data_IF_332806284742
#
_entry.id   IF_332806284742
#
_cell.length_a   1.000
_cell.length_b   1.000
_cell.length_c   1.000
_cell.angle_alpha   90.00
_cell.angle_beta   90.00
_cell.angle_gamma   90.00
#
_symmetry.space_group_name_H-M   'P 1'
#
loop_
_entity.id
_entity.type
_entity.pdbx_description
1 polymer ?
#
# COMPACT_ATOMS: atom_id res chain seq x y z
N UNK A 1 36.70 -29.53 1.60
CA UNK A 1 36.23 -28.00 2.03
C UNK A 1 35.47 -27.71 0.59
N UNK A 2 36.28 -27.47 -0.79
CA UNK A 2 35.75 -27.67 -2.42
C UNK A 2 34.67 -28.13 -2.23
N UNK A 3 33.89 -29.22 -2.06
CA UNK A 3 32.09 -29.39 -2.46
C UNK A 3 31.52 -28.58 -1.07
N UNK A 4 31.87 -28.63 0.11
CA UNK A 4 31.66 -27.47 0.83
C UNK A 4 31.22 -26.23 0.57
N UNK A 5 31.60 -25.69 -0.30
CA UNK A 5 31.76 -24.35 -0.66
C UNK A 5 30.45 -24.47 -2.18
N UNK A 6 30.37 -25.39 -2.60
CA UNK A 6 29.40 -25.19 -3.86
C UNK A 6 28.01 -25.86 -3.35
N UNK A 7 28.16 -26.70 -2.48
CA UNK A 7 26.48 -26.83 -1.77
C UNK A 7 25.77 -25.50 -1.29
N UNK A 8 26.76 -24.92 -0.49
CA UNK A 8 26.27 -23.48 0.25
C UNK A 8 26.47 -22.43 -0.66
N UNK A 9 26.34 -22.87 -1.55
CA UNK A 9 26.50 -21.65 -2.75
C UNK A 9 24.98 -22.21 -3.60
N UNK A 10 25.41 -23.16 -3.71
CA UNK A 10 23.90 -23.80 -4.04
C UNK A 10 22.21 -23.63 -3.08
N UNK A 11 22.77 -23.73 -1.87
CA UNK A 11 21.22 -23.16 -1.00
C UNK A 11 21.08 -22.05 -0.98
N UNK A 12 22.33 -21.07 -0.77
CA UNK A 12 21.90 -19.76 -1.10
C UNK A 12 21.27 -18.92 -2.44
N UNK A 13 21.02 -20.06 -3.61
CA UNK A 13 20.39 -19.71 -4.95
C UNK A 13 18.77 -20.20 -4.87
N UNK A 14 18.95 -21.74 -4.05
CA UNK A 14 17.29 -21.94 -3.60
C UNK A 14 16.55 -21.40 -2.85
N UNK A 15 17.03 -20.27 -2.15
CA UNK A 15 16.15 -19.87 -1.52
C UNK A 15 16.31 -18.00 -2.08
N UNK A 16 15.81 -17.73 -3.25
CA UNK A 16 15.40 -16.73 -3.68
C UNK A 16 14.30 -15.63 -2.39
N UNK A 17 14.99 -15.45 -1.58
CA UNK A 17 14.52 -14.51 -0.01
C UNK A 17 13.73 -13.82 -0.95
N UNK A 18 12.47 -13.87 -1.01
CA UNK A 18 10.97 -13.69 -1.63
C UNK A 18 11.01 -12.24 -1.03
N UNK A 19 11.27 -11.30 -0.97
CA UNK A 19 11.87 -10.14 -0.50
C UNK A 19 10.30 -10.00 -0.33
N UNK A 20 9.60 -10.61 0.58
CA UNK A 20 7.78 -9.51 0.47
C UNK A 20 8.70 -8.17 0.74
N UNK A 21 7.93 -7.29 -0.14
CA UNK A 21 8.44 -5.96 -0.17
C UNK A 21 7.98 -5.30 1.28
N UNK A 22 8.78 -4.70 1.60
CA UNK A 22 9.03 -4.41 3.10
C UNK A 22 8.22 -3.10 3.54
N UNK A 23 6.84 -3.06 3.76
CA UNK A 23 5.78 -2.36 3.69
C UNK A 23 6.79 -0.88 4.53
N UNK A 24 6.80 0.16 3.92
CA UNK A 24 6.76 1.29 4.27
C UNK A 24 5.67 2.15 4.90
N UNK A 25 4.73 1.57 6.20
CA UNK A 25 3.82 2.01 5.95
C UNK A 25 4.01 3.80 6.89
N UNK A 26 3.52 5.15 6.47
CA UNK A 26 3.68 6.42 6.67
C UNK A 26 2.13 6.43 7.25
N UNK A 27 1.74 7.07 8.30
CA UNK A 27 0.46 7.92 8.88
C UNK A 27 0.13 8.39 7.85
N UNK A 28 -1.07 8.32 7.30
CA UNK A 28 -1.91 9.44 6.38
C UNK A 28 -2.39 10.23 6.84
N UNK A 29 -3.44 9.93 7.83
CA UNK A 29 -4.23 10.53 8.69
C UNK A 29 -5.62 9.58 9.59
N UNK A 30 -5.57 10.06 10.53
CA UNK A 30 -6.52 9.65 11.71
C UNK A 30 -8.15 9.75 11.05
N UNK A 31 -8.49 8.52 11.22
CA UNK A 31 -10.14 8.58 10.66
C UNK A 31 -10.87 8.19 12.76
N UNK A 32 -12.60 8.53 11.89
CA UNK A 32 -13.30 8.00 13.36
C UNK A 32 -13.01 6.45 13.40
N UNK A 33 -12.62 6.07 14.67
CA UNK A 33 -12.35 4.69 14.67
C UNK A 33 -11.76 4.25 14.15
N UNK A 34 -10.44 4.46 13.18
CA UNK A 34 -9.52 3.54 12.68
C UNK A 34 -8.31 4.79 12.29
N UNK A 35 -6.99 4.50 12.46
CA UNK A 35 -5.86 4.87 11.61
C UNK A 35 -5.48 4.81 9.94
N UNK A 36 -5.38 5.44 8.84
CA UNK A 36 -4.88 5.51 7.84
C UNK A 36 -3.57 5.35 7.74
N UNK A 37 -2.71 4.31 6.83
CA UNK A 37 -1.37 4.63 6.79
C UNK A 37 -1.15 4.21 5.22
N UNK A 38 -0.30 4.88 4.56
CA UNK A 38 0.11 4.26 2.82
C UNK A 38 1.30 4.19 3.46
N UNK A 39 1.57 3.56 1.87
CA UNK A 39 2.89 2.87 1.47
C UNK A 39 3.39 3.54 0.55
N UNK A 40 3.95 4.41 0.12
CA UNK A 40 4.49 5.39 -1.65
C UNK A 40 5.80 4.96 -1.97
N UNK A 41 6.53 4.29 -1.11
CA UNK A 41 7.72 3.86 -1.40
C UNK A 41 7.64 2.65 -2.15
N UNK A 42 7.07 1.85 -1.87
CA UNK A 42 6.39 0.36 -3.10
C UNK A 42 5.76 0.92 -4.15
N UNK A 43 5.03 2.14 -4.62
CA UNK A 43 4.69 2.56 -5.55
C UNK A 43 5.05 2.14 -6.76
N UNK A 44 3.85 2.19 -8.33
CA UNK A 44 5.08 2.21 -9.23
C UNK A 44 3.87 3.12 -10.21
N UNK A 45 4.52 3.45 -11.65
CA UNK A 45 4.10 4.19 -12.58
C UNK A 45 3.41 3.06 -13.61
N UNK A 46 2.49 3.12 -13.93
CA UNK A 46 1.55 2.53 -14.89
C UNK A 46 0.72 3.08 -16.00
N UNK A 47 1.87 3.48 -17.43
CA UNK A 47 0.80 4.89 -18.42
C UNK A 47 0.83 6.06 -17.11
N UNK A 48 -0.68 6.87 -17.49
CA UNK A 48 -1.01 7.35 -16.45
C UNK A 48 -1.67 7.32 -15.27
N UNK A 49 -1.21 6.62 -14.50
CA UNK A 49 -1.68 5.94 -13.15
C UNK A 49 -0.13 5.57 -12.08
N UNK A 50 -1.00 5.70 -11.18
CA UNK A 50 0.07 5.36 -9.48
C UNK A 50 -0.33 4.38 -8.76
N UNK A 51 0.09 3.18 -9.21
CA UNK A 51 -0.36 2.49 -7.99
C UNK A 51 0.22 2.34 -6.66
N UNK A 52 -0.43 2.16 -5.40
CA UNK A 52 0.41 2.42 -4.02
C UNK A 52 -0.67 1.69 -2.86
N UNK A 53 -0.42 1.26 -1.95
CA UNK A 53 -0.45 0.62 -1.07
C UNK A 53 -0.98 1.64 0.13
N UNK A 54 -2.29 0.92 0.90
CA UNK A 54 -3.11 1.55 1.53
C UNK A 54 -3.65 0.54 2.58
N UNK A 55 -2.67 1.04 4.18
CA UNK A 55 -3.64 -0.06 5.04
C UNK A 55 -4.61 0.89 6.17
N UNK A 56 -6.03 0.49 6.35
CA UNK A 56 -6.25 1.32 7.65
C UNK A 56 -6.67 -0.09 8.53
N UNK A 57 -6.26 0.40 9.81
CA UNK A 57 -5.97 -0.48 11.14
C UNK A 57 -7.19 0.13 12.14
N UNK A 58 -8.09 -0.62 12.22
CA UNK A 58 -8.78 -0.39 13.32
C UNK A 58 -9.10 -0.39 14.81
N UNK A 59 -10.07 0.70 15.32
CA UNK A 59 -9.47 0.43 16.88
C UNK A 59 -10.39 -0.35 17.75
N UNK A 60 -11.31 -0.96 16.52
CA UNK A 60 -12.16 -2.33 17.00
C UNK A 60 -12.45 -3.43 16.22
N UNK A 61 -13.20 -4.40 16.02
CA UNK A 61 -13.25 -5.58 15.64
C UNK A 61 -14.27 -5.49 14.83
N UNK A 62 -13.69 -5.65 13.25
CA UNK A 62 -15.16 -5.21 12.38
C UNK A 62 -15.41 -6.85 12.22
N UNK A 63 -16.65 -6.69 11.88
CA UNK A 63 -17.31 -8.30 11.56
C UNK A 63 -18.00 -8.01 10.14
N UNK A 64 -17.58 -8.79 9.32
CA UNK A 64 -18.83 -9.63 7.80
C UNK A 64 -19.03 -10.82 7.68
N UNK A 65 -19.85 -11.13 6.64
CA UNK A 65 -20.06 -12.24 5.59
C UNK A 65 -18.73 -13.17 5.64
N UNK A 66 -17.60 -12.73 5.86
CA UNK A 66 -16.35 -13.23 5.43
C UNK A 66 -14.70 -13.11 6.67
N UNK A 67 -15.87 -12.63 7.84
CA UNK A 67 -15.03 -13.29 9.36
C UNK A 67 -14.82 -11.90 10.06
N UNK A 68 -14.15 -11.73 11.24
CA UNK A 68 -13.40 -10.73 11.97
C UNK A 68 -12.42 -10.59 11.52
N UNK A 69 -11.98 -9.34 11.66
CA UNK A 69 -10.69 -8.31 11.20
C UNK A 69 -10.19 -6.98 11.99
N UNK A 70 -9.27 -6.79 12.04
CA UNK A 70 -8.68 -5.49 12.77
C UNK A 70 -8.34 -4.69 12.29
N UNK A 71 -7.70 -5.13 10.48
CA UNK A 71 -6.98 -4.29 9.93
C UNK A 71 -7.03 -4.56 8.12
N UNK A 72 -7.08 -3.64 7.46
CA UNK A 72 -7.32 -4.11 5.84
C UNK A 72 -6.53 -3.21 4.69
N UNK A 73 -5.54 -3.96 4.37
CA UNK A 73 -4.41 -3.76 3.49
C UNK A 73 -5.58 -3.32 1.55
N UNK A 74 -5.28 -2.40 1.03
CA UNK A 74 -5.96 -2.50 -0.42
C UNK A 74 -4.23 -1.93 -1.12
N UNK A 75 -4.45 -2.62 -2.15
CA UNK A 75 -3.60 -1.69 -3.63
C UNK A 75 -4.78 -0.91 -4.07
N UNK A 76 -4.06 0.32 -4.30
CA UNK A 76 -4.97 0.85 -5.22
C UNK A 76 -4.04 1.94 -6.34
N UNK A 77 -5.54 2.20 -7.39
CA UNK A 77 -4.77 2.88 -8.73
C UNK A 77 -5.13 4.36 -8.09
N UNK A 78 -4.24 5.26 -8.34
CA UNK A 78 -4.72 6.57 -8.72
C UNK A 78 -4.44 7.11 -10.15
N UNK A 79 -5.55 7.04 -10.76
CA UNK A 79 -5.72 7.57 -12.24
C UNK A 79 -5.10 9.06 -12.33
N UNK A 80 -3.91 9.80 -12.87
CA UNK A 80 -3.78 10.80 -12.82
C UNK A 80 -4.70 11.75 -14.09
N UNK A 81 -5.06 11.15 -14.90
CA UNK A 81 -6.19 11.38 -16.13
C UNK A 81 -6.93 12.81 -16.03
N UNK A 82 -7.77 11.48 -14.60
CA UNK A 82 -8.92 12.39 -14.13
C UNK A 82 -9.33 12.15 -12.57
N UNK A 83 -8.15 12.53 -11.74
CA UNK A 83 -7.72 12.41 -11.02
C UNK A 83 -8.77 11.43 -9.66
N UNK A 84 -8.60 10.06 -9.59
CA UNK A 84 -9.50 8.75 -9.13
C UNK A 84 -8.95 7.94 -8.49
N UNK A 85 -9.33 7.31 -7.61
CA UNK A 85 -8.88 6.23 -6.85
C UNK A 85 -9.77 4.98 -7.44
N UNK A 86 -9.24 4.38 -7.50
CA UNK A 86 -9.68 2.40 -7.88
C UNK A 86 -8.88 1.75 -6.44
N UNK A 87 -9.86 0.79 -5.90
CA UNK A 87 -9.19 -0.07 -5.57
C UNK A 87 -9.00 -1.22 -6.68
N UNK A 88 -8.03 -1.89 -5.99
CA UNK A 88 -7.46 -2.73 -7.12
C UNK A 88 -7.82 -4.28 -6.19
N UNK A 89 -7.58 -4.26 -5.16
CA UNK A 89 -7.09 -5.33 -4.86
C UNK A 89 -7.88 -5.25 -2.98
N UNK A 90 -7.83 -6.10 -1.69
CA UNK A 90 -8.23 -6.12 -0.61
C UNK A 90 -7.79 -7.43 -0.26
N UNK A 91 -7.11 -6.90 0.99
CA UNK A 91 -6.60 -8.41 1.90
C UNK A 91 -7.48 -7.60 3.86
N UNK A 92 -7.86 -8.52 4.38
CA UNK A 92 -8.36 -8.34 5.43
C UNK A 92 -7.57 -9.41 6.49
N UNK A 93 -6.85 -8.79 8.17
CA UNK A 93 -6.20 -9.49 8.79
C UNK A 93 -6.89 -9.44 9.94
N UNK A 94 -6.57 -10.34 10.65
CA UNK A 94 -7.32 -10.84 12.69
C UNK A 94 -6.33 -9.79 13.26
N UNK A 95 -5.23 -9.07 12.69
CA UNK A 95 -4.49 -8.63 13.94
C UNK A 95 -4.00 -6.93 13.26
N UNK A 96 -3.63 -5.77 14.15
CA UNK A 96 -3.78 -5.06 13.73
C UNK A 96 -2.64 -4.36 12.81
N UNK A 97 -2.13 -3.43 11.94
CA UNK A 97 -1.32 -2.95 10.98
C UNK A 97 -0.85 -4.25 9.72
N UNK A 98 -1.71 -4.98 9.21
CA UNK A 98 -2.04 -6.28 8.36
C UNK A 98 -1.08 -7.07 9.05
N UNK A 99 -1.41 -7.67 9.94
CA UNK A 99 -0.84 -8.84 10.87
C UNK A 99 -1.57 -9.49 11.06
N UNK A 100 -0.96 -11.13 11.60
CA UNK A 100 -1.49 -12.00 12.28
C UNK A 100 -2.53 -13.23 11.27
N UNK A 101 -3.31 -13.19 10.24
CA UNK A 101 -4.38 -14.67 9.98
C UNK A 101 -4.76 -13.62 8.88
N UNK A 102 -4.86 -13.90 7.53
CA UNK A 102 -5.42 -13.72 6.48
C UNK A 102 -6.74 -14.32 6.55
N UNK A 103 -8.15 -13.24 6.87
CA UNK A 103 -9.52 -13.46 6.73
C UNK A 103 -10.02 -13.39 5.36
N UNK A 104 -9.43 -12.70 4.76
CA UNK A 104 -10.11 -12.53 3.53
C UNK A 104 -9.35 -11.63 2.78
N UNK A 105 -9.78 -12.36 1.40
CA UNK A 105 -8.92 -11.77 -0.11
C UNK A 105 -9.61 -11.68 -0.87
N UNK A 106 -9.60 -10.96 -1.57
CA UNK A 106 -10.21 -10.27 -2.76
C UNK A 106 -10.00 -9.31 -3.73
N UNK A 107 -10.02 -9.68 -5.31
CA UNK A 107 -9.54 -9.23 -6.14
C UNK A 107 -10.88 -8.86 -6.66
N UNK A 108 -10.83 -7.22 -7.09
CA UNK A 108 -11.76 -6.96 -7.24
C UNK A 108 -12.12 -6.91 -9.20
N UNK A 109 -13.10 -7.59 -9.45
CA UNK A 109 -13.79 -7.29 -10.73
C UNK A 109 -13.91 -6.08 -11.66
N UNK A 110 -13.69 -6.41 -12.99
CA UNK A 110 -13.80 -4.89 -13.62
C UNK A 110 -14.86 -3.76 -13.49
N UNK A 111 -16.06 -4.83 -13.31
CA UNK A 111 -17.45 -3.58 -12.93
C UNK A 111 -17.44 -3.25 -11.63
N UNK A 112 -16.88 -4.18 -10.41
CA UNK A 112 -16.81 -3.46 -9.08
C UNK A 112 -16.15 -2.57 -8.89
N UNK A 113 -15.00 -2.72 -10.02
CA UNK A 113 -13.79 -1.36 -9.91
C UNK A 113 -14.25 -0.18 -10.86
N UNK A 114 -15.29 -0.29 -11.68
CA UNK A 114 -16.26 0.87 -12.01
C UNK A 114 -17.15 1.49 -11.13
N UNK A 115 -17.79 0.84 -10.60
CA UNK A 115 -18.78 0.80 -9.01
C UNK A 115 -17.82 1.63 -7.92
N UNK A 116 -17.44 1.22 -7.89
CA UNK A 116 -16.52 1.98 -6.18
C UNK A 116 -14.72 3.11 -6.66
N UNK A 117 -15.13 3.09 -8.47
CA UNK A 117 -14.08 3.86 -8.55
C UNK A 117 -14.50 5.97 -8.20
N UNK A 118 -13.78 6.10 -7.30
CA UNK A 118 -13.53 7.62 -6.97
C UNK A 118 -13.29 8.58 -7.34
N UNK A 119 -13.85 9.60 -7.35
CA UNK A 119 -13.47 11.25 -8.45
C UNK A 119 -12.85 11.74 -7.51
N UNK A 120 -12.20 12.00 -7.20
CA UNK A 120 -11.28 13.28 -6.33
C UNK A 120 -11.60 14.48 -7.27
N UNK A 121 -12.63 15.28 -5.80
CA UNK A 121 -12.51 16.98 -6.27
C UNK A 121 -12.22 17.95 -4.98
N UNK A 122 -11.77 18.97 -5.46
CA UNK A 122 -11.09 20.28 -4.89
C UNK A 122 -12.09 20.25 -3.72
N UNK A 123 -11.75 20.24 -2.37
CA UNK A 123 -12.25 20.08 -0.73
C UNK A 123 -12.20 18.75 -0.73
N UNK A 124 -12.53 17.39 -1.29
CA UNK A 124 -11.54 16.66 -0.38
C UNK A 124 -10.10 16.42 0.60
N UNK A 125 -10.03 16.10 1.46
CA UNK A 125 -9.06 15.84 2.25
C UNK A 125 -7.69 15.55 1.82
N UNK A 126 -7.70 14.91 1.07
CA UNK A 126 -6.75 13.91 0.32
C UNK A 126 -6.51 14.35 -1.32
N UNK A 127 -7.42 15.42 -1.58
CA UNK A 127 -7.51 16.04 -2.77
C UNK A 127 -6.05 16.78 -3.67
N UNK A 128 -5.16 17.61 -2.72
CA UNK A 128 -4.30 17.78 -2.72
C UNK A 128 -2.57 17.61 -2.86
N UNK A 129 -3.39 16.30 -1.70
CA UNK A 129 -1.54 15.67 -1.66
C UNK A 129 -1.58 14.77 -3.21
N UNK A 130 -3.19 13.86 -3.70
CA UNK A 130 -2.39 12.82 -4.71
C UNK A 130 -2.42 14.03 -6.40
N UNK A 131 -3.33 14.79 -5.87
CA UNK A 131 -3.07 16.13 -7.31
C UNK A 131 -1.44 16.51 -7.47
N UNK A 132 -0.75 17.09 -6.30
CA UNK A 132 0.76 17.14 -6.14
C UNK A 132 1.42 15.69 -6.31
N UNK A 133 1.20 14.24 -5.90
CA UNK A 133 1.67 13.26 -6.22
C UNK A 133 1.95 13.14 -7.39
N UNK A 134 0.69 13.70 -8.35
CA UNK A 134 0.25 13.38 -10.13
C UNK A 134 1.68 14.26 -10.74
N UNK A 135 1.22 15.84 -9.98
CA UNK A 135 1.67 16.45 -10.90
C UNK A 135 3.42 16.52 -10.43
N UNK A 136 4.18 15.99 -9.77
CA UNK A 136 5.66 15.82 -9.58
C UNK A 136 6.11 14.63 -10.31
N UNK A 137 5.55 13.33 -10.19
CA UNK A 137 5.65 12.06 -10.64
C UNK A 137 5.72 12.19 -12.18
N UNK A 138 5.04 13.18 -12.94
CA UNK A 138 5.17 12.91 -14.76
C UNK A 138 5.87 14.22 -14.14
N UNK A 139 6.27 15.21 -13.63
CA UNK A 139 7.01 15.97 -13.97
C UNK A 139 8.62 15.60 -13.98
N UNK A 140 9.01 14.70 -12.75
CA UNK A 140 10.28 14.31 -11.88
C UNK A 140 10.40 12.96 -11.98
N UNK A 141 9.47 12.30 -12.20
CA UNK A 141 9.52 11.29 -11.93
C UNK A 141 9.18 10.83 -10.60
N UNK A 142 8.59 9.52 -10.59
CA UNK A 142 8.19 8.73 -9.27
C UNK A 142 9.26 8.83 -8.17
N UNK A 143 10.84 8.26 -8.57
CA UNK A 143 11.29 8.66 -7.25
C UNK A 143 11.55 9.39 -6.55
N UNK A 144 11.60 10.78 -6.73
CA UNK A 144 11.59 11.62 -5.67
C UNK A 144 10.18 11.72 -4.78
N UNK A 145 8.81 11.40 -5.11
CA UNK A 145 7.91 11.01 -3.92
C UNK A 145 8.70 9.54 -3.43
N UNK A 146 9.44 8.45 -3.78
CA UNK A 146 9.51 7.48 -3.11
C UNK A 146 10.64 7.89 -1.79
N UNK A 147 11.23 8.69 -2.37
CA UNK A 147 12.71 8.95 -1.64
C UNK A 147 12.11 9.74 -0.35
N UNK A 148 11.42 11.27 -0.30
CA UNK A 148 10.43 11.74 0.08
C UNK A 148 9.71 11.00 1.15
N UNK A 149 9.02 9.96 0.56
CA UNK A 149 7.91 9.10 1.36
C UNK A 149 9.21 7.95 2.47
N UNK A 150 10.65 7.51 1.97
CA UNK A 150 11.33 6.91 2.48
C UNK A 150 12.11 7.30 3.96
N UNK A 151 12.26 8.71 3.59
CA UNK A 151 12.74 9.91 4.68
C UNK A 151 11.40 10.16 5.97
N UNK A 152 10.02 10.36 5.55
CA UNK A 152 8.99 10.32 6.51
C UNK A 152 9.15 9.14 7.35
N UNK A 153 9.28 7.89 6.88
CA UNK A 153 9.27 6.52 7.17
C UNK A 153 10.41 6.52 8.34
N UNK A 154 11.47 6.47 8.02
CA UNK A 154 12.46 6.89 8.74
C UNK A 154 12.15 7.73 9.80
N UNK A 155 11.83 8.89 9.98
CA UNK A 155 11.86 10.12 10.39
C UNK A 155 10.63 9.64 11.92
N UNK A 156 9.67 9.23 11.27
CA UNK A 156 8.56 8.69 12.34
C UNK A 156 9.55 6.66 13.09
N UNK A 157 9.57 6.55 12.49
CA UNK A 157 11.07 4.70 13.13
C UNK A 157 11.45 5.38 14.56
N UNK A 158 12.30 6.38 14.22
CA UNK A 158 13.28 6.96 15.26
C UNK A 158 12.53 7.42 16.35
N UNK A 159 11.84 7.17 16.49
CA UNK A 159 10.85 8.27 17.29
C UNK A 159 10.28 7.25 18.66
N UNK A 160 10.70 6.01 18.28
CA UNK A 160 9.70 4.79 19.03
C UNK A 160 11.32 3.70 18.98
#
# INVERSE_FOLDING_TARGET
MRNLLIILTFLLILFPTMSYAEFKWVKSRDMPSSTEYEDWYNSRVMGKSITFWRLIDYETLQSDDNGQYISSIFLQILDCADLSLTIQFIEDYSDSMGMGELVHINKLSKSEKKEIKKILEPGMSNYKDYYDTCSDTFVNGLGGTQDWWLELYEANSSKN
#
